data_IF_976840229011
#
_entry.id   IF_976840229011
#
_cell.length_a   1.000
_cell.length_b   1.000
_cell.length_c   1.000
_cell.angle_alpha   90.00
_cell.angle_beta   90.00
_cell.angle_gamma   90.00
#
_symmetry.space_group_name_H-M   'P 1'
#
loop_
_entity.id
_entity.type
_entity.pdbx_description
1 polymer ?
#
# COMPACT_ATOMS: atom_id res chain seq x y z
N UNK A 1 6.14 -16.64 14.51
CA UNK A 1 5.13 -15.82 13.52
C UNK A 1 6.29 -15.78 12.34
N UNK A 2 5.77 -16.86 10.99
CA UNK A 2 6.73 -17.01 9.90
C UNK A 2 5.93 -16.00 8.96
N UNK A 3 6.46 -14.56 8.40
CA UNK A 3 5.98 -13.43 7.38
C UNK A 3 5.91 -14.35 6.08
N UNK A 4 4.58 -14.18 5.71
CA UNK A 4 4.54 -15.01 4.55
C UNK A 4 4.60 -13.86 3.15
N UNK A 5 4.50 -13.00 3.82
CA UNK A 5 3.97 -11.23 2.62
C UNK A 5 4.95 -10.58 3.39
N UNK A 6 6.04 -10.12 2.45
CA UNK A 6 6.83 -8.40 2.75
C UNK A 6 6.51 -7.36 1.94
N UNK A 7 6.66 -6.20 2.40
CA UNK A 7 6.34 -4.84 2.00
C UNK A 7 7.58 -3.98 1.66
N UNK A 8 7.90 -3.19 0.17
CA UNK A 8 9.41 -2.44 0.01
C UNK A 8 8.57 -1.45 -0.71
N UNK A 9 8.90 0.12 -0.05
CA UNK A 9 9.30 -0.06 1.13
C UNK A 9 8.24 -0.02 2.34
N UNK A 10 8.95 -0.78 3.22
CA UNK A 10 7.81 -0.69 4.82
C UNK A 10 7.24 0.41 5.25
N UNK A 11 7.82 1.77 4.98
CA UNK A 11 7.03 3.08 5.53
C UNK A 11 7.01 4.06 4.42
N UNK A 12 6.18 4.18 4.38
CA UNK A 12 5.69 5.84 2.95
C UNK A 12 5.83 7.19 3.64
N UNK A 13 7.26 8.15 3.90
CA UNK A 13 6.53 9.39 4.14
C UNK A 13 5.74 10.15 2.85
N UNK A 14 5.13 11.59 3.61
CA UNK A 14 4.34 11.86 3.26
C UNK A 14 4.35 13.25 3.60
N UNK A 15 4.07 14.81 2.72
CA UNK A 15 4.01 15.89 3.07
C UNK A 15 2.59 15.88 3.63
N UNK A 16 2.34 17.06 4.06
CA UNK A 16 1.07 17.67 4.96
C UNK A 16 0.25 18.00 3.61
N UNK A 17 0.74 18.59 2.88
CA UNK A 17 0.73 19.15 1.03
C UNK A 17 -0.06 18.21 0.46
N UNK A 18 -0.08 16.43 0.72
CA UNK A 18 -0.23 15.32 -0.11
C UNK A 18 1.22 14.97 -1.08
N UNK A 19 0.99 13.43 -1.40
CA UNK A 19 1.97 12.92 -1.84
C UNK A 19 1.65 11.98 -2.90
N UNK A 20 1.97 11.16 -3.22
CA UNK A 20 2.36 9.62 -3.94
C UNK A 20 3.41 9.13 -3.48
N UNK A 21 3.30 7.33 -2.92
CA UNK A 21 4.55 6.64 -2.86
C UNK A 21 3.75 4.96 -2.79
N UNK A 22 4.55 4.53 -3.83
CA UNK A 22 4.64 3.27 -4.32
C UNK A 22 4.97 2.32 -3.26
N UNK A 23 4.51 0.93 -3.22
CA UNK A 23 4.41 -0.08 -1.90
C UNK A 23 4.75 -1.38 -2.82
N UNK A 24 5.68 -2.13 -2.83
CA UNK A 24 5.60 -3.19 -3.59
C UNK A 24 5.14 -4.34 -2.39
N UNK A 25 4.49 -5.47 -2.73
CA UNK A 25 4.06 -6.61 -1.79
C UNK A 25 4.97 -7.92 -2.66
N UNK A 26 5.85 -8.72 -1.57
CA UNK A 26 6.24 -9.35 -2.36
C UNK A 26 6.15 -10.94 -1.54
N UNK A 27 5.99 -11.89 -2.19
CA UNK A 27 5.40 -13.23 -1.50
C UNK A 27 6.31 -14.19 -1.22
N UNK A 28 6.56 -13.94 -0.13
CA UNK A 28 7.96 -15.20 0.31
C UNK A 28 7.43 -16.24 0.47
N UNK A 29 6.26 -17.19 0.10
CA UNK A 29 5.72 -18.25 -0.35
C UNK A 29 5.39 -19.19 -1.52
N UNK A 30 5.53 -20.07 -1.85
CA UNK A 30 5.56 -21.10 -3.60
C UNK A 30 3.55 -20.90 -3.61
N UNK A 31 2.93 -20.55 -2.84
CA UNK A 31 1.60 -20.24 -2.82
C UNK A 31 1.25 -19.32 -3.46
N UNK A 32 0.13 -18.78 -3.98
CA UNK A 32 -0.92 -18.01 -4.63
C UNK A 32 -1.36 -17.14 -2.95
N UNK A 33 -1.20 -16.26 -2.81
CA UNK A 33 -1.84 -15.54 -1.79
C UNK A 33 -3.13 -14.40 -2.15
N UNK A 34 -3.83 -14.19 -1.69
CA UNK A 34 -5.16 -12.61 -1.90
C UNK A 34 -4.63 -11.63 -0.70
N UNK A 35 -4.75 -10.72 -1.01
CA UNK A 35 -4.14 -9.73 0.11
C UNK A 35 -5.44 -8.71 -0.12
N UNK A 36 -6.35 -7.95 1.14
CA UNK A 36 -6.88 -7.12 1.57
C UNK A 36 -5.90 -5.93 2.17
N UNK A 37 -6.11 -4.95 1.90
CA UNK A 37 -5.43 -3.23 2.84
C UNK A 37 -6.52 -2.53 3.33
N UNK A 38 -6.24 -2.44 4.23
CA UNK A 38 -6.77 -1.14 5.27
C UNK A 38 -6.39 -0.30 5.71
N UNK A 39 -6.89 0.78 5.61
CA UNK A 39 -6.27 2.17 6.19
C UNK A 39 -6.86 2.45 7.21
N UNK A 40 -6.12 3.08 8.04
CA UNK A 40 -6.52 3.43 9.07
C UNK A 40 -7.32 4.70 9.19
N UNK A 41 -7.25 6.07 8.23
CA UNK A 41 -7.52 7.31 7.91
C UNK A 41 -7.64 7.23 5.99
N UNK A 42 -9.07 7.10 5.64
CA UNK A 42 -9.42 7.02 4.53
C UNK A 42 -10.21 8.66 4.08
N UNK A 43 -9.72 9.39 4.87
CA UNK A 43 -10.21 11.00 4.68
C UNK A 43 -9.05 11.27 4.16
N UNK A 44 -7.71 11.16 4.82
CA UNK A 44 -6.58 11.78 4.12
C UNK A 44 -6.23 10.98 3.03
N UNK A 45 -5.87 9.48 3.46
CA UNK A 45 -5.49 8.27 2.25
C UNK A 45 -6.24 7.59 1.45
N UNK A 46 -5.81 7.19 0.52
CA UNK A 46 -6.18 6.70 -0.63
C UNK A 46 -5.13 5.81 -1.30
N UNK A 47 -5.99 4.28 -1.11
CA UNK A 47 -4.97 2.82 -1.41
C UNK A 47 -5.87 2.19 -2.55
N UNK A 48 -4.93 2.27 -3.81
CA UNK A 48 -5.48 1.27 -4.57
C UNK A 48 -4.25 0.39 -5.08
N UNK A 49 -4.36 -0.59 -4.92
CA UNK A 49 -5.54 -1.24 -4.72
C UNK A 49 -5.92 -2.03 -3.76
N UNK A 50 -6.86 -1.83 -3.32
CA UNK A 50 -7.62 -2.17 -2.36
C UNK A 50 -7.66 -4.16 -2.00
N UNK A 51 -7.98 -4.75 -3.05
CA UNK A 51 -7.74 -6.09 -3.21
C UNK A 51 -6.96 -6.79 -3.80
N UNK A 52 -6.58 -7.94 -3.96
CA UNK A 52 -5.81 -8.64 -5.46
C UNK A 52 -5.07 -9.61 -4.96
N UNK A 53 -4.64 -10.17 -5.66
CA UNK A 53 -3.67 -11.49 -5.89
C UNK A 53 -2.63 -11.24 -5.74
N UNK A 54 -1.17 -11.80 -4.80
CA UNK A 54 0.06 -12.19 -4.88
C UNK A 54 0.70 -12.87 -5.21
N UNK A 55 1.00 -13.40 -6.69
CA UNK A 55 1.74 -14.91 -7.58
C UNK A 55 2.86 -15.43 -6.20
N UNK A 56 2.91 -16.67 -6.42
CA UNK A 56 3.72 -17.20 -5.76
C UNK A 56 5.35 -16.90 -5.70
N UNK A 57 6.09 -17.02 -4.69
CA UNK A 57 7.59 -16.77 -4.65
C UNK A 57 8.74 -16.37 -6.08
N UNK A 58 8.14 -17.61 -7.13
CA UNK A 58 9.28 -17.78 -8.12
C UNK A 58 8.52 -16.55 -9.24
N UNK A 59 7.87 -15.65 -8.96
CA UNK A 59 6.84 -15.02 -10.17
C UNK A 59 7.89 -13.35 -10.17
N UNK A 60 8.38 -12.95 -11.08
CA UNK A 60 9.26 -11.95 -11.40
C UNK A 60 7.92 -10.84 -11.24
N UNK A 61 6.50 -10.79 -11.30
CA UNK A 61 5.71 -10.16 -11.27
C UNK A 61 5.64 -9.07 -9.76
N UNK A 62 6.04 -8.15 -9.43
CA UNK A 62 5.74 -7.17 -8.92
C UNK A 62 3.98 -6.25 -8.23
N UNK A 63 3.81 -6.64 -7.26
CA UNK A 63 2.26 -5.93 -6.86
C UNK A 63 2.62 -4.71 -6.67
N UNK A 64 2.39 -3.58 -7.19
CA UNK A 64 2.57 -2.28 -6.91
C UNK A 64 1.05 -1.98 -6.03
N UNK A 65 1.33 -1.17 -5.10
CA UNK A 65 -0.11 -0.52 -4.08
C UNK A 65 0.62 0.57 -4.36
N UNK A 66 -0.42 1.69 -5.00
CA UNK A 66 -0.52 2.93 -4.95
C UNK A 66 -1.11 3.75 -3.75
N UNK A 67 -0.11 4.21 -2.49
CA UNK A 67 -0.61 4.97 -1.62
C UNK A 67 -0.43 6.47 -2.14
N UNK A 68 -1.78 7.28 -1.77
CA UNK A 68 -1.80 9.15 -2.36
C UNK A 68 -2.54 9.39 -0.48
N UNK A 69 -1.63 10.52 -0.25
CA UNK A 69 -2.03 11.56 0.45
C UNK A 69 -2.65 12.88 0.26
N UNK A 70 -3.80 13.10 0.25
CA UNK A 70 -4.49 14.46 0.42
C UNK A 70 -4.18 15.18 1.22
N UNK A 71 -4.13 16.61 0.43
CA UNK A 71 -3.97 17.67 1.04
C UNK A 71 -4.64 18.04 2.76
N UNK A 72 -4.35 18.02 3.84
CA UNK A 72 -5.07 18.06 4.68
C UNK A 72 -6.11 19.46 4.66
N UNK A 73 -7.50 19.06 5.21
CA UNK A 73 -8.14 20.65 5.10
C UNK A 73 -7.93 21.32 6.15
N UNK A 74 -7.33 22.88 5.62
CA UNK A 74 -6.45 23.75 7.02
C UNK A 74 -8.34 24.81 7.03
N UNK A 75 -8.95 25.00 8.23
CA UNK A 75 -10.22 25.73 8.69
C UNK A 75 -10.43 26.96 8.05
N UNK A 76 -9.18 27.53 7.00
CA UNK A 76 -9.78 28.72 6.33
C UNK A 76 -10.01 28.47 4.97
N UNK A 77 -10.40 27.24 4.90
CA UNK A 77 -11.21 27.48 3.36
C UNK A 77 -12.79 26.76 3.89
N UNK A 78 -12.88 27.94 4.28
CA UNK A 78 -14.76 27.83 4.75
C UNK A 78 -15.57 29.39 3.97
#
# INVERSE_FOLDING_TARGET
MSQSLNVEPPIGNFPATGGNATHNIISLVDTRMAFKVKSSNNDHYRVRPVYGFVEAKVSIRRNPIWLRSRKAKTSADT
#
